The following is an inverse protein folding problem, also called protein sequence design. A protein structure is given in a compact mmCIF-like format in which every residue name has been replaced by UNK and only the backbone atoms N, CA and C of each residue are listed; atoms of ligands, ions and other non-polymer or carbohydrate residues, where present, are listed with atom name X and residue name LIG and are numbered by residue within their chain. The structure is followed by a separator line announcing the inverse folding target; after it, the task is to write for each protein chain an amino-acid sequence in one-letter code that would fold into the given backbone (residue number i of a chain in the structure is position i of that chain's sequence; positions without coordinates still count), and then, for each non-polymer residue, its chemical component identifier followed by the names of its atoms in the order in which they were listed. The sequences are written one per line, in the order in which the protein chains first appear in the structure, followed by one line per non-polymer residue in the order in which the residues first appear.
data_IF_649718424451
#
_entry.id   IF_649718424451
#
_cell.length_a   1.000
_cell.length_b   1.000
_cell.length_c   1.000
_cell.angle_alpha   90.00
_cell.angle_beta   90.00
_cell.angle_gamma   90.00
#
_symmetry.space_group_name_H-M   'P 1'
#
loop_
_entity.id
_entity.type
_entity.pdbx_description
1 polymer ?
#
# COMPACT_ATOMS: atom_id res chain seq x y z
N UNK A 1 22.35 9.74 14.61
CA UNK A 1 23.07 8.78 14.13
C UNK A 1 21.72 7.16 13.62
N UNK A 2 21.66 7.25 12.84
CA UNK A 2 21.21 5.75 12.13
C UNK A 2 19.80 5.21 12.34
N UNK A 3 18.55 5.67 12.17
CA UNK A 3 16.92 4.78 12.31
C UNK A 3 16.47 4.14 11.30
N UNK A 4 17.22 4.67 10.01
CA UNK A 4 17.21 3.71 9.10
C UNK A 4 17.53 2.91 7.73
N UNK A 5 18.11 1.88 9.00
CA UNK A 5 18.93 1.04 8.57
C UNK A 5 18.76 -0.33 8.83
N UNK A 6 17.36 -1.04 8.70
CA UNK A 6 17.53 -2.53 9.55
C UNK A 6 17.19 -3.38 8.39
N UNK A 7 16.30 -2.80 6.88
CA UNK A 7 15.81 -3.42 5.74
C UNK A 7 15.98 -3.09 4.12
N UNK A 8 17.15 -2.24 4.21
CA UNK A 8 17.67 -0.91 3.52
C UNK A 8 18.31 -1.62 2.16
N UNK A 9 18.94 -3.25 2.06
CA UNK A 9 20.36 -2.95 1.69
C UNK A 9 19.86 -4.12 0.49
N UNK A 10 18.59 -4.97 0.34
CA UNK A 10 18.23 -5.79 -0.77
C UNK A 10 17.96 -5.28 -1.97
N UNK A 11 18.86 -5.49 -2.82
CA UNK A 11 17.98 -5.21 -4.22
C UNK A 11 16.85 -5.89 -4.16
N UNK A 12 16.40 -4.92 -4.78
CA UNK A 12 14.09 -5.40 -5.21
C UNK A 12 14.12 -5.20 -6.46
N UNK A 13 13.95 -6.23 -6.83
CA UNK A 13 13.47 -5.96 -8.76
C UNK A 13 12.82 -4.71 -8.94
N UNK A 14 11.84 -4.27 -8.45
CA UNK A 14 11.61 -3.05 -8.54
C UNK A 14 12.84 -1.69 -8.89
N UNK A 15 13.87 -2.15 -7.99
CA UNK A 15 14.74 -1.07 -8.64
C UNK A 15 15.81 -1.37 -9.75
N UNK A 16 16.07 -2.55 -9.98
CA UNK A 16 16.44 -2.97 -10.78
C UNK A 16 15.61 -2.74 -12.26
N UNK A 17 14.45 -2.77 -12.29
CA UNK A 17 13.25 -2.50 -13.33
C UNK A 17 12.92 -1.25 -13.54
N UNK A 18 13.61 -0.38 -13.26
CA UNK A 18 12.92 1.08 -13.33
C UNK A 18 12.98 1.65 -14.59
N UNK A 19 11.72 2.28 -14.95
CA UNK A 19 11.77 2.62 -16.13
C UNK A 19 10.95 4.24 -16.69
N UNK A 20 11.31 4.64 -15.29
CA UNK A 20 10.35 6.36 -15.01
C UNK A 20 11.85 6.87 -14.12
N UNK A 21 12.37 8.10 -14.85
CA UNK A 21 12.98 8.98 -14.89
C UNK A 21 12.60 10.12 -13.88
N UNK A 22 12.83 10.72 -12.71
CA UNK A 22 12.87 11.94 -12.29
C UNK A 22 13.54 12.93 -12.77
N UNK A 23 13.29 14.06 -12.66
CA UNK A 23 14.14 15.83 -12.77
C UNK A 23 15.22 15.50 -11.73
N UNK A 24 16.09 16.04 -11.70
CA UNK A 24 16.68 16.28 -10.45
C UNK A 24 16.52 16.49 -9.56
N UNK A 25 15.97 15.74 -8.12
CA UNK A 25 15.80 16.38 -6.77
C UNK A 25 16.78 16.22 -5.51
N UNK A 26 17.96 17.84 -5.53
CA UNK A 26 18.62 17.57 -4.67
C UNK A 26 18.11 17.77 -3.42
N UNK A 27 18.83 17.72 -2.13
CA UNK A 27 18.25 17.60 -0.98
C UNK A 27 18.00 19.05 -0.81
N UNK A 28 17.48 19.52 0.39
CA UNK A 28 16.46 20.60 0.76
C UNK A 28 17.50 21.31 1.72
N UNK A 29 18.57 22.92 1.12
CA UNK A 29 19.37 23.74 2.01
C UNK A 29 18.52 24.78 1.73
N UNK A 30 18.82 25.49 3.18
CA UNK A 30 18.19 27.08 3.67
C UNK A 30 16.84 27.04 3.77
N UNK A 31 16.28 28.64 3.11
CA UNK A 31 15.02 28.51 4.01
C UNK A 31 14.18 28.88 2.56
N UNK A 32 12.84 28.10 2.83
CA UNK A 32 12.14 27.73 1.51
C UNK A 32 10.60 28.35 2.02
N UNK A 33 10.12 29.18 1.28
CA UNK A 33 8.66 29.07 1.25
C UNK A 33 7.52 28.48 0.09
N UNK A 34 6.60 27.83 0.85
CA UNK A 34 5.53 26.61 0.22
C UNK A 34 3.79 26.96 0.29
N UNK A 35 3.05 27.14 -0.50
CA UNK A 35 1.67 27.11 0.42
C UNK A 35 1.24 25.77 1.24
N UNK A 36 2.07 24.92 0.36
CA UNK A 36 1.91 23.60 0.94
C UNK A 36 3.06 22.82 0.90
N UNK A 37 3.81 21.99 2.10
CA UNK A 37 5.33 21.30 2.11
C UNK A 37 4.49 19.89 2.81
N UNK A 38 4.35 18.99 1.79
CA UNK A 38 4.41 17.61 2.08
C UNK A 38 5.51 16.78 2.26
N UNK A 39 5.08 15.84 3.75
CA UNK A 39 5.89 15.41 3.96
C UNK A 39 5.93 13.68 3.62
N UNK A 40 7.11 13.05 2.56
CA UNK A 40 7.31 11.77 2.41
C UNK A 40 6.84 11.70 0.77
N UNK A 41 7.12 11.30 0.25
CA UNK A 41 7.57 11.03 -1.31
C UNK A 41 6.78 9.14 -1.69
N UNK A 42 6.06 8.86 -1.03
CA UNK A 42 5.28 7.82 -1.40
C UNK A 42 4.29 8.15 -2.20
N UNK A 43 3.31 7.01 -2.64
CA UNK A 43 1.88 7.02 -3.26
C UNK A 43 1.02 8.47 -2.94
N UNK A 44 0.64 7.90 -1.54
CA UNK A 44 -0.08 9.32 -0.74
C UNK A 44 0.54 10.76 -0.49
N UNK A 45 1.56 11.06 -0.52
CA UNK A 45 2.35 11.98 -0.37
C UNK A 45 2.61 13.04 -2.50
N UNK A 46 3.19 11.85 -2.96
CA UNK A 46 3.07 12.14 -4.74
C UNK A 46 1.75 12.80 -5.26
N UNK A 47 1.02 11.66 -4.75
CA UNK A 47 -0.20 12.02 -5.16
C UNK A 47 -0.89 13.51 -4.44
N UNK A 48 -0.91 13.59 -3.30
CA UNK A 48 -0.89 15.12 -2.44
C UNK A 48 -0.49 16.29 -3.33
N UNK A 49 0.95 16.05 -3.77
CA UNK A 49 1.88 17.00 -4.38
C UNK A 49 1.25 17.51 -5.99
N UNK A 50 0.98 16.25 -6.59
CA UNK A 50 0.15 16.40 -8.11
C UNK A 50 -1.11 17.34 -7.73
N UNK A 51 -2.04 16.98 -7.19
CA UNK A 51 -3.29 17.26 -6.86
C UNK A 51 -3.39 19.53 -6.21
N UNK A 52 -2.37 19.04 -5.89
CA UNK A 52 -2.28 20.12 -4.83
C UNK A 52 -1.38 21.75 -6.66
N UNK A 53 -0.32 21.02 -7.10
CA UNK A 53 -0.10 21.53 -7.80
C UNK A 53 -0.89 21.68 -8.67
N UNK A 54 -1.76 20.97 -9.42
CA UNK A 54 -2.47 21.06 -10.44
C UNK A 54 -3.77 22.43 -10.44
N UNK A 55 -4.06 22.61 -8.69
CA UNK A 55 -4.47 23.59 -8.04
C UNK A 55 -3.81 25.06 -8.33
N UNK A 56 -2.72 25.02 -8.41
CA UNK A 56 -2.33 26.17 -8.60
C UNK A 56 -1.36 26.72 -7.45
N UNK A 57 -1.34 25.83 -6.44
CA UNK A 57 -0.61 25.62 -5.59
C UNK A 57 1.05 25.78 -5.32
N UNK A 58 1.73 25.75 -4.64
CA UNK A 58 3.17 26.13 -4.62
C UNK A 58 3.60 25.17 -3.59
N UNK A 59 3.61 23.81 -3.75
CA UNK A 59 4.20 22.73 -3.09
C UNK A 59 5.86 22.38 -3.29
N UNK A 60 6.18 22.03 -2.36
CA UNK A 60 7.54 21.78 -1.95
C UNK A 60 7.59 20.03 -1.35
N UNK A 61 7.35 18.76 -2.04
CA UNK A 61 7.46 17.39 -1.47
C UNK A 61 8.99 17.10 -1.06
N UNK A 62 9.24 17.13 0.20
CA UNK A 62 10.52 16.28 1.26
C UNK A 62 10.33 14.61 1.30
N UNK A 63 11.68 14.51 1.13
CA UNK A 63 11.61 12.92 1.09
C UNK A 63 13.00 12.46 1.47
N UNK A 64 12.50 12.04 2.68
CA UNK A 64 14.09 11.41 3.68
C UNK A 64 15.32 10.74 2.58
N UNK A 65 14.70 9.63 1.58
CA UNK A 65 15.68 8.93 0.74
C UNK A 65 15.24 9.16 -0.47
N UNK A 66 14.98 7.83 -1.31
CA UNK A 66 14.84 7.84 -2.42
C UNK A 66 13.00 8.09 -2.70
N UNK A 67 12.20 8.56 -3.03
CA UNK A 67 10.77 8.36 -3.92
C UNK A 67 10.58 7.17 -4.05
N UNK A 68 9.58 6.91 -3.49
CA UNK A 68 8.77 5.21 -3.04
C UNK A 68 9.71 4.05 -2.47
N UNK A 69 10.76 4.73 -1.28
CA UNK A 69 11.77 3.93 -0.51
C UNK A 69 10.68 2.85 0.34
N UNK A 70 10.06 3.37 1.16
CA UNK A 70 8.84 2.74 1.60
C UNK A 70 7.67 1.61 1.22
N UNK A 71 6.95 1.39 1.65
CA UNK A 71 5.72 0.25 1.19
C UNK A 71 5.53 0.59 -0.30
N UNK A 72 5.32 1.94 -0.41
CA UNK A 72 5.39 2.69 -1.90
C UNK A 72 5.88 1.95 -3.29
N UNK A 73 7.00 1.54 -3.07
CA UNK A 73 8.32 0.60 -3.92
C UNK A 73 8.40 -0.47 -3.31
N UNK A 74 7.81 -1.10 -2.55
CA UNK A 74 8.53 -2.87 -1.91
C UNK A 74 6.89 -3.29 -2.17
N UNK A 75 5.64 -3.20 -2.51
CA UNK A 75 4.76 -3.97 -1.96
C UNK A 75 4.26 -4.71 -3.01
N UNK A 76 3.21 -5.88 -3.30
CA UNK A 76 2.99 -6.44 -4.03
C UNK A 76 2.55 -5.74 -5.73
N UNK A 77 2.04 -4.62 -5.32
CA UNK A 77 1.70 -3.49 -6.39
C UNK A 77 0.09 -4.01 -6.61
N UNK A 78 -0.31 -4.52 -5.70
CA UNK A 78 -2.25 -5.27 -5.92
C UNK A 78 -2.91 -3.43 -6.16
N UNK A 79 -3.99 -3.43 -6.99
CA UNK A 79 -5.10 -2.19 -6.69
C UNK A 79 -6.27 -2.71 -6.56
N UNK A 80 -7.16 -2.74 -5.13
CA UNK A 80 -8.39 -3.57 -5.33
C UNK A 80 -9.25 -2.33 -4.21
N UNK A 81 -10.59 -2.86 -4.72
CA UNK A 81 -11.52 -1.57 -4.22
C UNK A 81 -11.30 -2.93 -2.57
N UNK A 82 -12.28 -1.47 -1.86
CA UNK A 82 -11.88 -2.00 -0.24
C UNK A 82 -11.01 -1.43 0.53
N UNK A 83 -10.83 -1.92 1.60
CA UNK A 83 -9.69 -1.15 2.34
C UNK A 83 -9.24 -2.85 3.25
N UNK A 84 -8.61 -2.62 3.73
CA UNK A 84 -7.15 -3.34 4.87
C UNK A 84 -8.48 -4.54 5.96
N UNK A 85 -9.67 -3.27 6.20
CA UNK A 85 -10.65 -4.10 7.21
C UNK A 85 -11.95 -4.77 6.48
N UNK A 86 -12.86 -5.29 7.01
CA UNK A 86 -14.16 -5.59 6.26
C UNK A 86 -15.12 -4.52 6.64
N UNK A 87 -16.07 -4.40 5.53
CA UNK A 87 -16.62 -3.43 5.23
C UNK A 87 -17.74 -3.29 6.52
N UNK A 88 -17.76 -4.00 7.20
CA UNK A 88 -19.04 -4.84 8.68
C UNK A 88 -17.78 -3.62 9.47
N UNK A 89 -16.79 -3.43 9.54
CA UNK A 89 -16.02 -2.47 10.84
C UNK A 89 -16.50 -0.84 10.59
N UNK A 90 -16.83 -1.02 9.60
CA UNK A 90 -16.80 0.54 9.06
C UNK A 90 -18.38 1.02 9.33
N UNK A 91 -19.07 0.25 8.81
CA UNK A 91 -20.84 0.21 9.24
C UNK A 91 -21.00 0.15 10.64
N UNK A 92 -19.79 -0.48 11.47
CA UNK A 92 -20.41 -0.90 13.03
C UNK A 92 -19.96 0.76 13.76
N UNK A 93 -18.75 1.28 13.18
CA UNK A 93 -18.35 2.41 13.38
C UNK A 93 -19.16 3.66 13.14
N UNK A 94 -19.72 3.99 11.83
CA UNK A 94 -19.99 5.18 11.41
C UNK A 94 -21.11 5.03 10.76
N UNK A 95 -21.93 3.63 10.91
CA UNK A 95 -23.11 3.33 9.89
C UNK A 95 -23.52 3.23 8.18
N UNK A 96 -24.45 2.64 8.54
CA UNK A 96 -24.34 1.53 7.04
C UNK A 96 -23.94 3.17 5.44
N UNK A 97 -24.47 4.47 5.98
CA UNK A 97 -24.36 5.53 4.89
C UNK A 97 -22.94 5.71 4.86
N UNK A 98 -21.89 5.81 5.95
CA UNK A 98 -20.87 6.03 5.36
C UNK A 98 -19.85 5.10 5.33
N UNK A 99 -20.30 3.77 5.63
CA UNK A 99 -20.29 2.88 5.11
C UNK A 99 -19.71 2.74 3.44
N UNK A 100 -20.94 2.91 2.73
CA UNK A 100 -21.58 3.04 1.41
C UNK A 100 -20.46 3.93 0.84
N UNK A 101 -20.03 5.32 1.20
CA UNK A 101 -19.57 6.42 1.02
C UNK A 101 -17.80 5.67 0.94
N UNK A 102 -17.41 5.06 1.65
CA UNK A 102 -16.06 4.50 1.86
C UNK A 102 -16.10 3.66 0.84
N UNK A 103 -16.96 2.81 0.39
CA UNK A 103 -16.81 1.51 -0.30
C UNK A 103 -16.42 2.68 -1.75
N UNK A 104 -17.73 3.36 -1.90
CA UNK A 104 -17.43 3.87 -3.61
C UNK A 104 -16.16 4.73 -3.46
N UNK A 105 -15.72 5.13 -2.72
CA UNK A 105 -14.52 6.01 -2.71
C UNK A 105 -13.36 5.20 -2.59
N UNK A 106 -13.19 3.78 -2.21
CA UNK A 106 -12.64 2.86 -2.52
C UNK A 106 -12.44 2.37 -4.13
N UNK A 107 -14.08 1.92 -4.86
CA UNK A 107 -13.81 1.50 -5.96
C UNK A 107 -13.09 3.07 -6.74
N UNK A 108 -13.53 4.07 -6.49
CA UNK A 108 -13.07 5.35 -6.94
C UNK A 108 -11.09 5.31 -6.80
N UNK A 109 -10.83 5.14 -5.50
CA UNK A 109 -9.47 4.57 -5.60
C UNK A 109 -8.69 3.64 -6.67
N UNK A 110 -9.48 2.94 -7.06
CA UNK A 110 -8.81 1.81 -8.25
C UNK A 110 -8.95 2.66 -9.64
N UNK A 111 -10.26 3.45 -10.18
CA UNK A 111 -10.36 4.28 -11.13
C UNK A 111 -9.70 5.20 -11.36
N UNK A 112 -9.36 6.20 -10.31
CA UNK A 112 -7.91 7.08 -10.24
C UNK A 112 -6.98 6.54 -10.48
N UNK A 113 -6.47 5.75 -9.57
CA UNK A 113 -4.55 5.16 -10.28
C UNK A 113 -4.90 4.48 -11.61
N UNK A 114 -6.11 3.74 -12.28
CA UNK A 114 -5.64 3.60 -13.94
C UNK A 114 -6.05 4.89 -14.61
N UNK A 115 -6.64 5.80 -14.16
CA UNK A 115 -6.61 7.27 -14.80
C UNK A 115 -5.59 7.67 -14.94
N UNK A 116 -5.11 8.02 -13.79
CA UNK A 116 -3.51 8.43 -13.46
C UNK A 116 -2.48 7.92 -14.18
N UNK A 117 -2.43 6.73 -14.57
CA UNK A 117 -1.36 5.92 -15.32
C UNK A 117 -1.96 6.40 -16.71
N UNK A 118 -2.76 5.99 -17.14
CA UNK A 118 -2.96 6.61 -18.72
C UNK A 118 -3.13 7.57 -18.68
N UNK A 119 -3.16 8.91 -18.38
CA UNK A 119 -3.08 10.07 -18.56
C UNK A 119 -1.62 10.76 -18.40
N UNK A 120 -1.19 10.33 -17.32
CA UNK A 120 0.47 11.01 -17.47
C UNK A 120 1.07 9.73 -17.93
N UNK A 121 0.95 8.79 -19.16
CA UNK A 121 1.16 8.01 -19.19
C UNK A 121 2.69 7.10 -18.68
N UNK A 122 2.28 6.59 -17.47
CA UNK A 122 3.35 6.14 -16.45
C UNK A 122 3.58 4.21 -16.80
N UNK A 123 4.52 4.18 -17.18
CA UNK A 123 5.02 2.59 -17.41
C UNK A 123 5.05 1.72 -16.36
N UNK A 124 3.78 1.12 -15.64
CA UNK A 124 3.91 0.48 -14.20
C UNK A 124 2.81 -0.55 -14.76
N UNK A 125 3.22 -1.34 -16.15
CA UNK A 125 2.83 -2.94 -16.20
C UNK A 125 1.51 -2.99 -15.43
N UNK A 126 0.50 -2.04 -15.77
CA UNK A 126 -0.42 -2.06 -15.17
C UNK A 126 -1.64 -3.43 -15.74
N UNK A 127 -2.26 -4.19 -14.89
CA UNK A 127 -2.92 -5.47 -15.50
C UNK A 127 -4.31 -5.33 -14.65
N UNK A 128 -5.14 -6.19 -15.62
CA UNK A 128 -6.84 -6.23 -14.69
C UNK A 128 -6.85 -7.74 -14.65
N UNK A 129 -7.71 -7.78 -13.28
CA UNK A 129 -7.93 -8.73 -13.11
C UNK A 129 -7.45 -9.71 -11.60
N UNK A 130 -7.89 -10.13 -10.85
CA UNK A 130 -7.74 -10.27 -9.01
C UNK A 130 -8.51 -11.45 -8.76
N UNK A 131 -7.72 -12.67 -7.92
CA UNK A 131 -8.63 -13.64 -7.19
C UNK A 131 -8.38 -13.40 -5.87
N UNK A 132 -9.19 -13.80 -5.27
CA UNK A 132 -9.51 -13.81 -3.70
C UNK A 132 -9.77 -15.11 -3.92
N UNK A 133 -8.75 -16.07 -3.27
CA UNK A 133 -8.62 -17.49 -3.26
C UNK A 133 -8.72 -18.36 -1.80
N UNK A 134 -10.33 -19.37 -1.96
CA UNK A 134 -10.29 -20.22 -0.95
C UNK A 134 -9.49 -21.05 -0.85
N UNK A 135 -8.81 -20.80 0.33
CA UNK A 135 -7.64 -22.54 0.92
C UNK A 135 -8.42 -23.83 1.59
N UNK A 136 -9.12 -23.03 2.30
CA UNK A 136 -10.17 -24.10 2.98
C UNK A 136 -11.60 -24.19 2.66
N UNK A 137 -12.24 -25.39 3.18
CA UNK A 137 -13.89 -25.23 2.99
C UNK A 137 -15.01 -24.28 3.57
N UNK A 138 -14.43 -23.67 4.51
CA UNK A 138 -15.19 -22.55 5.52
C UNK A 138 -14.49 -21.42 4.69
N UNK A 139 -13.85 -21.00 3.92
CA UNK A 139 -13.97 -19.87 3.09
C UNK A 139 -13.80 -20.09 2.20
N UNK A 140 -14.77 -21.05 1.21
CA UNK A 140 -15.59 -20.72 0.26
C UNK A 140 -16.91 -20.52 0.89
N UNK A 141 -17.35 -21.18 1.89
CA UNK A 141 -18.95 -20.10 2.29
C UNK A 141 -19.02 -18.99 2.91
N UNK A 142 -17.22 -18.30 3.13
CA UNK A 142 -17.34 -16.83 3.56
C UNK A 142 -16.98 -16.07 2.57
N UNK A 143 -16.57 -16.55 1.08
CA UNK A 143 -16.54 -16.17 0.15
C UNK A 143 -17.52 -16.03 -0.70
N UNK A 144 -18.35 -17.04 -0.51
CA UNK A 144 -20.02 -17.08 -1.09
C UNK A 144 -20.76 -15.72 -0.31
N UNK A 145 -20.93 -16.07 0.83
CA UNK A 145 -21.34 -14.88 1.33
C UNK A 145 -21.10 -13.52 1.42
N UNK A 146 -19.75 -12.93 1.68
CA UNK A 146 -18.69 -11.69 1.02
C UNK A 146 -19.47 -11.39 -0.42
N UNK A 147 -19.60 -12.03 -1.40
CA UNK A 147 -20.27 -11.77 -2.91
C UNK A 147 -21.64 -11.81 -2.30
N UNK A 148 -22.73 -12.20 -2.14
CA UNK A 148 -24.08 -11.96 -2.07
C UNK A 148 -24.36 -10.60 -1.08
N UNK A 149 -23.60 -10.44 -0.36
CA UNK A 149 -23.58 -9.31 0.92
C UNK A 149 -23.32 -7.87 -0.36
N UNK A 150 -21.86 -7.77 -0.60
CA UNK A 150 -21.72 -7.20 -2.16
C UNK A 150 -22.72 -6.69 -2.69
N UNK A 151 -22.89 -7.70 -3.44
CA UNK A 151 -24.48 -7.29 -4.47
C UNK A 151 -25.61 -6.89 -3.80
N UNK A 152 -26.15 -7.11 -2.42
CA UNK A 152 -27.42 -7.32 -1.84
C UNK A 152 -27.17 -5.65 -1.26
N UNK A 153 -25.99 -5.59 -0.58
CA UNK A 153 -26.27 -4.05 0.58
C UNK A 153 -25.23 -2.89 -0.31
N UNK A 154 -24.51 -3.31 -1.32
CA UNK A 154 -23.39 -2.37 -1.74
C UNK A 154 -23.66 -2.18 -3.45
N UNK A 155 -24.71 -3.03 -3.99
CA UNK A 155 -25.01 -2.96 -5.48
C UNK A 155 -23.72 -3.54 -6.19
N UNK A 156 -22.87 -4.00 -5.55
CA UNK A 156 -21.69 -4.28 -6.69
C UNK A 156 -21.51 -5.90 -7.25
N UNK A 157 -21.15 -5.93 -8.30
CA UNK A 157 -21.75 -7.30 -9.24
C UNK A 157 -20.24 -7.22 -9.52
N UNK A 158 -19.29 -6.75 -9.12
CA UNK A 158 -17.68 -7.35 -9.94
C UNK A 158 -17.22 -8.33 -9.62
N UNK A 159 -17.85 -9.04 -8.43
CA UNK A 159 -16.81 -10.01 -8.01
C UNK A 159 -17.76 -11.54 -8.62
N UNK A 160 -17.30 -12.72 -9.38
CA UNK A 160 -17.67 -13.35 -10.58
C UNK A 160 -17.13 -14.73 -9.45
N UNK A 161 -17.55 -15.87 -9.41
CA UNK A 161 -17.67 -17.33 -8.86
C UNK A 161 -16.83 -17.74 -9.95
N UNK A 162 -15.29 -18.25 -9.14
CA UNK A 162 -14.70 -19.14 -10.16
C UNK A 162 -14.49 -20.47 -9.35
N UNK A 163 -14.31 -21.75 -10.05
CA UNK A 163 -14.23 -23.15 -9.64
C UNK A 163 -14.01 -23.87 -10.99
N UNK A 164 -13.20 -25.19 -10.34
CA UNK A 164 -12.70 -25.95 -11.51
C UNK A 164 -12.21 -25.79 -12.51
N UNK A 165 -12.40 -26.12 -14.03
CA UNK A 165 -11.68 -25.59 -14.98
C UNK A 165 -11.60 -24.00 -14.84
N UNK A 166 -13.12 -23.15 -14.99
CA UNK A 166 -13.08 -21.96 -14.89
C UNK A 166 -12.24 -21.30 -13.98
N UNK A 167 -11.77 -21.86 -12.72
CA UNK A 167 -10.60 -21.22 -11.80
C UNK A 167 -9.22 -21.61 -12.80
N UNK A 168 -9.00 -22.68 -13.33
CA UNK A 168 -7.65 -23.14 -14.07
C UNK A 168 -7.17 -22.29 -15.03
N UNK A 169 -8.31 -21.31 -15.65
CA UNK A 169 -8.47 -20.26 -16.37
C UNK A 169 -7.53 -19.25 -16.10
N UNK A 170 -7.45 -18.86 -14.95
CA UNK A 170 -6.93 -18.22 -14.15
C UNK A 170 -5.58 -18.51 -12.82
N UNK A 171 -5.56 -19.11 -12.18
CA UNK A 171 -4.32 -20.08 -11.79
C UNK A 171 -4.46 -21.76 -11.88
N UNK A 172 -3.39 -22.11 -12.49
CA UNK A 172 -2.87 -23.64 -12.40
C UNK A 172 -2.35 -23.73 -11.36
N UNK A 173 -3.47 -24.59 -10.16
CA UNK A 173 -3.02 -24.84 -8.91
C UNK A 173 -4.36 -25.89 -8.42
N UNK A 174 -4.23 -27.15 -7.31
CA UNK A 174 -4.59 -27.47 -6.62
C UNK A 174 -4.81 -27.12 -5.72
N UNK A 175 -4.72 -26.43 -5.32
CA UNK A 175 -4.04 -25.59 -3.81
C UNK A 175 -5.83 -24.69 -3.46
N UNK A 176 -6.09 -24.62 -4.54
CA UNK A 176 -7.65 -23.83 -3.99
C UNK A 176 -8.74 -24.32 -4.68
N UNK A 177 -10.02 -24.83 -3.92
CA UNK A 177 -11.31 -25.44 -4.10
C UNK A 177 -12.16 -24.20 -5.16
N UNK A 178 -11.71 -22.62 -4.84
CA UNK A 178 -12.41 -21.95 -5.30
C UNK A 178 -11.57 -20.65 -5.39
N UNK A 179 -12.40 -19.30 -6.09
CA UNK A 179 -12.03 -18.08 -5.60
C UNK A 179 -13.30 -16.87 -6.11
N UNK A 180 -13.32 -15.90 -5.91
CA UNK A 180 -13.81 -15.15 -6.41
C UNK A 180 -12.87 -14.10 -7.06
N UNK A 181 -13.57 -13.85 -8.78
CA UNK A 181 -12.55 -13.11 -9.29
C UNK A 181 -13.02 -11.75 -9.68
N UNK A 182 -12.43 -10.71 -9.44
CA UNK A 182 -13.15 -9.38 -9.60
C UNK A 182 -12.07 -8.90 -10.38
N UNK A 183 -13.04 -8.10 -11.22
CA UNK A 183 -13.11 -7.47 -11.98
C UNK A 183 -12.85 -5.66 -12.78
N UNK A 184 -12.95 -5.20 -11.21
CA UNK A 184 -12.31 -4.20 -11.72
C UNK A 184 -11.49 -3.88 -10.29
N UNK A 185 -10.32 -5.06 -10.27
CA UNK A 185 -9.20 -5.26 -9.58
C UNK A 185 -7.91 -5.68 -10.12
N UNK A 186 -6.88 -5.35 -9.83
CA UNK A 186 -5.38 -5.71 -10.64
C UNK A 186 -4.07 -5.35 -10.25
N UNK A 187 -3.31 -5.15 -10.76
CA UNK A 187 -1.95 -5.18 -10.22
C UNK A 187 -0.97 -4.31 -11.40
N UNK A 188 0.09 -3.52 -10.51
CA UNK A 188 1.11 -2.77 -11.70
C UNK A 188 2.29 -3.12 -11.00
N UNK A 189 3.31 -2.17 -11.52
CA UNK A 189 5.09 -2.09 -10.50
C UNK A 189 4.93 -1.10 -10.21
N UNK A 190 4.57 -1.26 -8.65
CA UNK A 190 4.08 -0.15 -7.35
C UNK A 190 5.25 1.01 -7.43
N UNK A 191 6.83 0.61 -7.70
CA UNK A 191 7.94 1.66 -8.04
C UNK A 191 7.58 2.59 -9.10
N UNK A 192 7.62 1.79 -10.39
CA UNK A 192 7.25 2.96 -11.19
C UNK A 192 6.00 3.49 -11.36
N UNK A 193 4.66 3.41 -10.79
CA UNK A 193 3.78 3.91 -10.83
C UNK A 193 4.37 5.20 -9.76
N UNK A 194 4.75 4.80 -8.56
CA UNK A 194 5.09 6.16 -7.68
C UNK A 194 5.86 6.75 -8.02
N UNK A 195 6.93 6.53 -8.70
CA UNK A 195 7.75 7.67 -9.83
C UNK A 195 7.09 8.68 -10.43
N UNK A 196 6.40 7.52 -11.09
CA UNK A 196 5.33 8.17 -12.27
C UNK A 196 4.45 9.79 -11.47
N UNK A 197 3.45 9.24 -10.78
CA UNK A 197 3.31 10.31 -9.40
C UNK A 197 4.11 11.54 -9.33
N UNK A 198 5.63 10.90 -9.02
CA UNK A 198 6.12 12.04 -8.60
C UNK A 198 6.85 13.66 -9.51
N UNK A 199 7.06 12.25 -11.18
CA UNK A 199 7.00 12.93 -12.02
C UNK A 199 6.05 14.08 -12.45
N UNK A 200 4.76 13.15 -12.63
CA UNK A 200 3.96 14.45 -12.76
C UNK A 200 3.60 15.70 -12.18
N UNK A 201 4.17 15.23 -10.81
CA UNK A 201 3.86 17.03 -9.85
C UNK A 201 4.96 17.48 -9.68
N UNK A 202 6.32 17.12 -10.33
CA UNK A 202 7.30 18.06 -11.11
C UNK A 202 7.09 18.53 -11.84
N UNK A 203 6.42 17.83 -12.57
CA UNK A 203 6.03 18.37 -14.20
C UNK A 203 4.51 19.56 -13.79
N UNK A 204 3.70 19.24 -13.06
CA UNK A 204 2.71 20.07 -12.58
C UNK A 204 3.23 21.38 -11.94
N UNK A 205 4.52 21.19 -11.70
CA UNK A 205 5.36 22.84 -10.96
C UNK A 205 5.54 22.62 -9.45
N UNK A 206 5.32 21.05 -9.02
CA UNK A 206 5.68 21.27 -7.57
C UNK A 206 7.29 20.25 -7.34
N UNK A 207 7.99 21.19 -6.53
CA UNK A 207 9.33 21.10 -5.99
C UNK A 207 9.68 19.77 -5.06
N UNK A 208 10.48 18.86 -5.50
CA UNK A 208 11.06 17.71 -5.15
C UNK A 208 11.85 17.96 -4.41
N UNK A 209 12.16 17.54 -3.36
CA UNK A 209 13.72 17.43 -2.39
C UNK A 209 13.91 16.06 -1.88
N UNK A 210 14.53 14.83 -2.11
CA UNK A 210 15.28 13.77 -1.80
C UNK A 210 16.77 14.26 -0.83
N UNK A 211 16.26 12.91 -0.02
CA UNK A 211 17.44 13.29 0.94
C UNK A 211 17.45 14.19 2.08
N UNK A 212 16.21 14.74 2.23
CA UNK A 212 15.64 15.81 2.63
C UNK A 212 14.60 14.77 3.98
N UNK A 213 15.32 14.09 5.61
CA UNK A 213 14.85 14.06 6.09
C UNK A 213 14.05 15.24 7.33
N UNK A 214 13.15 15.42 7.34
CA UNK A 214 12.47 16.14 8.47
C UNK A 214 12.23 15.34 9.58
N UNK A 215 13.04 16.48 10.48
CA UNK A 215 13.54 16.43 12.10
C UNK A 215 12.79 17.01 13.41
N UNK A 216 12.01 17.97 12.68
CA UNK A 216 10.74 18.65 13.36
C UNK A 216 9.71 19.55 12.64
N UNK A 217 8.45 19.76 13.37
CA UNK A 217 7.14 20.42 12.95
C UNK A 217 7.24 21.42 13.71
N UNK A 218 7.31 22.50 13.70
CA UNK A 218 6.94 23.54 14.78
C UNK A 218 5.54 24.11 14.08
N UNK A 219 4.30 23.86 14.52
CA UNK A 219 3.16 24.27 14.35
C UNK A 219 3.05 25.71 14.90
N UNK A 220 1.88 26.54 14.23
CA UNK A 220 1.76 28.03 13.61
C UNK A 220 0.86 28.74 13.20
N UNK A 221 0.51 29.76 12.88
CA UNK A 221 -0.48 29.93 11.75
C UNK A 221 -0.05 30.03 10.06
N UNK A 222 1.51 29.52 10.04
CA UNK A 222 2.28 29.15 9.40
C UNK A 222 2.97 28.01 9.92
N UNK A 223 3.31 27.23 9.35
CA UNK A 223 4.22 25.71 10.11
C UNK A 223 5.33 25.87 9.82
N UNK A 224 5.82 25.70 10.02
CA UNK A 224 7.61 25.28 9.70
C UNK A 224 8.21 23.91 9.74
N UNK A 225 8.57 23.08 8.56
CA UNK A 225 9.19 21.78 8.58
C UNK A 225 10.27 22.37 8.23
N UNK A 226 11.18 21.36 9.18
CA UNK A 226 12.86 21.56 9.91
C UNK A 226 13.66 20.23 9.16
N UNK A 227 14.70 20.45 8.34
CA UNK A 227 15.56 19.42 7.97
C UNK A 227 16.76 19.83 8.72
N UNK A 228 17.69 18.77 8.77
CA UNK A 228 19.11 19.03 9.03
C UNK A 228 19.91 19.98 8.23
N UNK A 229 19.32 20.61 7.00
CA UNK A 229 20.32 21.29 6.07
C UNK A 229 19.26 22.66 5.78
N UNK A 230 17.72 22.44 6.05
CA UNK A 230 16.90 23.54 5.63
C UNK A 230 15.83 23.41 6.15
N UNK A 231 14.63 24.72 5.65
CA UNK A 231 13.82 24.22 6.59
C UNK A 231 12.74 24.87 5.25
N UNK A 232 11.37 24.91 5.32
CA UNK A 232 10.43 25.06 4.96
C UNK A 232 9.25 25.81 5.75
N UNK A 233 8.85 27.28 5.52
CA UNK A 233 8.05 27.66 6.30
C UNK A 233 6.74 27.53 5.07
N UNK A 234 5.15 27.19 5.43
CA UNK A 234 4.34 26.71 4.77
C UNK A 234 2.91 27.02 5.33
N UNK A 235 1.61 27.36 5.31
CA UNK A 235 0.50 27.76 5.32
C UNK A 235 0.01 26.20 5.49
N UNK A 236 0.07 25.18 5.03
CA UNK A 236 -0.53 23.86 5.36
C UNK A 236 0.80 22.94 5.15
N UNK A 237 0.64 21.34 5.85
CA UNK A 237 1.86 20.48 6.26
C UNK A 237 0.48 19.47 5.69
N UNK A 238 1.41 18.69 4.89
CA UNK A 238 0.87 17.00 4.47
C UNK A 238 1.80 16.25 5.28
N UNK A 239 1.21 15.30 5.80
CA UNK A 239 2.38 14.17 6.63
C UNK A 239 1.65 13.16 5.72
N UNK A 240 2.37 12.48 5.21
CA UNK A 240 2.55 11.10 4.46
C UNK A 240 3.46 10.22 4.56
N UNK A 241 3.99 10.04 5.53
CA UNK A 241 5.08 8.85 6.27
C UNK A 241 4.85 7.73 6.76
N UNK A 242 3.68 7.49 6.22
CA UNK A 242 3.13 5.93 7.08
C UNK A 242 3.67 5.44 8.13
N UNK A 243 4.12 4.31 7.92
CA UNK A 243 5.51 3.59 8.98
C UNK A 243 6.33 4.17 9.48
N UNK A 244 6.81 5.23 8.70
CA UNK A 244 7.91 6.22 9.17
C UNK A 244 7.62 7.39 9.69
N UNK A 245 6.96 7.94 10.54
CA UNK A 245 6.74 8.91 11.17
C UNK A 245 7.17 8.99 12.66
N UNK A 246 6.90 7.69 12.95
CA UNK A 246 7.31 7.17 14.65
C UNK A 246 7.98 8.31 15.50
N UNK A 247 9.32 8.94 14.64
CA UNK A 247 9.49 9.97 15.89
C UNK A 247 9.74 11.32 15.57
N UNK A 248 8.80 11.73 14.45
CA UNK A 248 8.52 13.46 13.86
C UNK A 248 7.22 13.30 14.68
N UNK A 249 6.07 12.65 14.74
CA UNK A 249 4.75 12.48 15.36
C UNK A 249 4.36 11.59 16.34
N UNK A 250 4.57 11.61 17.41
CA UNK A 250 4.59 10.82 18.41
C UNK A 250 2.96 10.60 18.78
N UNK A 251 2.14 11.87 18.52
CA UNK A 251 0.78 10.98 18.62
C UNK A 251 0.11 10.44 17.33
N UNK A 252 1.15 10.28 16.25
CA UNK A 252 0.63 9.30 15.25
C UNK A 252 0.69 8.39 15.75
N UNK A 253 2.10 7.91 16.32
CA UNK A 253 3.19 6.28 16.34
C UNK A 253 2.37 5.55 17.25
N UNK A 254 1.38 5.85 18.50
CA UNK A 254 0.82 4.78 18.94
C UNK A 254 -0.32 4.51 18.39
N UNK A 255 -0.91 4.82 17.13
CA UNK A 255 -1.77 3.76 16.67
C UNK A 255 -1.86 3.67 15.35
N UNK A 256 -0.65 3.34 14.93
CA UNK A 256 0.01 2.18 13.84
C UNK A 256 1.06 1.31 14.58
N UNK A 257 1.17 0.33 13.94
CA UNK A 257 2.27 -0.99 14.01
C UNK A 257 3.02 -1.26 12.56
N UNK A 258 4.25 -1.56 13.17
CA UNK A 258 5.25 -1.28 11.61
C UNK A 258 4.92 -2.89 11.67
N UNK A 259 4.59 -3.65 10.57
CA UNK A 259 4.83 -5.04 10.39
C UNK A 259 5.83 -4.75 8.94
N UNK A 260 7.25 -5.94 9.36
CA UNK A 260 7.98 -6.11 8.00
C UNK A 260 7.25 -7.05 7.03
N UNK A 261 7.24 -7.20 5.77
CA UNK A 261 6.74 -7.86 4.79
C UNK A 261 7.90 -8.44 4.28
N UNK A 262 7.79 -9.42 3.81
CA UNK A 262 8.77 -9.99 2.59
C UNK A 262 8.19 -10.70 1.30
N UNK A 263 9.13 -10.22 0.00
CA UNK A 263 8.95 -10.45 -1.29
C UNK A 263 9.41 -11.18 -1.98
N UNK A 264 9.59 -12.28 -2.76
CA UNK A 264 10.64 -12.30 -3.97
C UNK A 264 10.17 -12.25 -5.47
N UNK A 265 11.46 -12.19 -5.84
CA UNK A 265 10.60 -12.16 -7.69
C UNK A 265 11.62 -13.75 -8.13
N UNK A 266 10.98 -14.86 -8.79
CA UNK A 266 11.89 -15.13 -9.70
C UNK A 266 12.57 -15.03 -10.96
N UNK A 267 13.73 -16.06 -11.34
CA UNK A 267 14.16 -15.69 -12.55
C UNK A 267 13.12 -15.12 -13.77
N UNK A 268 13.29 -14.90 -14.63
CA UNK A 268 12.39 -15.09 -15.63
C UNK A 268 11.34 -16.10 -16.45
N UNK A 269 9.81 -16.21 -16.48
CA UNK A 269 9.40 -17.63 -16.92
C UNK A 269 9.46 -17.33 -18.49
N UNK A 270 9.29 -18.94 -19.18
CA UNK A 270 9.27 -18.57 -20.65
C UNK A 270 7.72 -18.61 -20.60
N UNK A 271 7.41 -18.12 -21.80
CA UNK A 271 5.84 -18.13 -22.12
C UNK A 271 4.64 -19.00 -21.87
N UNK A 272 5.12 -20.38 -21.91
CA UNK A 272 4.61 -21.75 -21.60
C UNK A 272 4.79 -21.91 -20.24
N UNK A 273 5.47 -21.48 -19.01
CA UNK A 273 5.62 -21.53 -17.70
C UNK A 273 4.55 -20.61 -17.13
N UNK A 274 4.63 -19.17 -18.06
CA UNK A 274 3.85 -18.50 -17.20
C UNK A 274 2.10 -18.92 -17.21
N UNK A 275 1.96 -19.35 -18.27
CA UNK A 275 0.62 -19.85 -18.43
C UNK A 275 0.51 -21.22 -17.86
N UNK A 276 1.41 -21.80 -17.37
CA UNK A 276 0.43 -22.65 -16.43
C UNK A 276 0.78 -22.45 -15.16
N UNK A 277 1.15 -21.16 -14.48
CA UNK A 277 1.02 -20.19 -13.60
C UNK A 277 -0.34 -19.51 -13.00
N UNK A 278 -0.10 -18.42 -13.93
CA UNK A 278 -1.18 -17.52 -13.90
C UNK A 278 -1.18 -16.96 -15.73
N UNK A 279 -2.74 -17.61 -16.49
CA UNK A 279 -2.78 -17.65 -17.58
C UNK A 279 -3.30 -16.51 -18.53
N UNK A 280 -3.89 -15.51 -17.13
CA UNK A 280 -4.33 -14.60 -17.35
C UNK A 280 -3.92 -13.33 -17.25
N UNK A 281 -2.56 -13.89 -16.75
CA UNK A 281 -1.74 -12.66 -16.10
C UNK A 281 -2.20 -11.78 -14.50
N UNK A 282 -3.63 -12.38 -14.20
CA UNK A 282 -4.30 -12.44 -12.83
C UNK A 282 -3.22 -12.31 -11.89
N UNK A 283 -3.72 -10.46 -10.94
CA UNK A 283 -2.70 -10.95 -9.49
C UNK A 283 -3.96 -11.96 -8.28
N UNK A 284 -3.51 -12.18 -7.64
CA UNK A 284 -4.20 -13.16 -6.39
C UNK A 284 -3.85 -12.92 -5.54
N UNK A 285 -4.89 -13.02 -4.06
CA UNK A 285 -4.22 -13.38 -2.65
C UNK A 285 -5.13 -14.69 -1.83
N UNK A 286 -4.90 -15.29 -0.86
CA UNK A 286 -5.13 -16.20 -0.37
C UNK A 286 -6.44 -15.61 0.69
N UNK A 287 -6.96 -16.60 1.55
CA UNK A 287 -7.74 -16.15 2.28
C UNK A 287 -7.43 -16.61 3.88
N UNK A 288 -6.08 -16.77 4.05
CA UNK A 288 -5.62 -17.36 5.12
C UNK A 288 -4.98 -15.98 5.54
N UNK A 289 -5.05 -15.55 7.37
CA UNK A 289 -4.84 -14.60 7.83
C UNK A 289 -3.25 -13.97 7.82
N UNK A 290 -2.46 -14.61 7.28
CA UNK A 290 -1.18 -14.11 7.24
C UNK A 290 -1.45 -14.60 5.42
N UNK A 291 -1.68 -13.67 4.40
CA UNK A 291 -1.81 -13.92 3.36
C UNK A 291 -0.33 -14.37 2.39
N UNK A 292 -0.76 -15.11 1.55
CA UNK A 292 0.00 -15.75 0.50
C UNK A 292 -0.60 -14.85 -0.50
N UNK A 293 0.15 -13.73 -1.42
CA UNK A 293 -0.10 -13.14 -2.50
C UNK A 293 1.10 -13.36 -3.82
N UNK A 294 0.36 -13.16 -4.94
CA UNK A 294 1.19 -12.83 -6.27
C UNK A 294 0.68 -12.63 -7.31
N UNK A 295 1.43 -12.23 -8.51
CA UNK A 295 1.27 -11.71 -9.51
C UNK A 295 2.42 -12.13 -10.68
N UNK A 296 2.29 -11.80 -11.65
CA UNK A 296 3.78 -11.71 -12.62
C UNK A 296 4.07 -10.59 -12.82
N UNK A 297 5.05 -10.14 -13.15
CA UNK A 297 6.00 -9.14 -13.79
C UNK A 297 5.71 -8.85 -15.31
N UNK A 298 6.17 -7.95 -16.15
CA UNK A 298 5.76 -7.78 -17.56
C UNK A 298 7.12 -8.73 -18.42
N UNK A 299 8.29 -8.95 -17.23
CA UNK A 299 8.91 -9.90 -17.59
C UNK A 299 9.12 -11.04 -17.55
N UNK A 300 7.45 -11.81 -17.03
CA UNK A 300 7.02 -12.76 -16.85
C UNK A 300 8.01 -13.52 -15.32
N UNK A 301 8.63 -12.52 -14.19
CA UNK A 301 8.59 -13.53 -13.10
C UNK A 301 7.40 -13.82 -12.31
N UNK A 302 7.53 -14.63 -11.67
CA UNK A 302 6.60 -14.69 -10.39
C UNK A 302 6.92 -13.67 -9.11
N UNK A 303 6.28 -12.81 -9.12
CA UNK A 303 6.63 -11.88 -7.77
C UNK A 303 5.43 -12.14 -6.85
N UNK A 304 6.19 -12.95 -5.33
CA UNK A 304 5.59 -13.43 -4.37
C UNK A 304 5.95 -13.10 -3.20
N UNK A 305 4.54 -12.75 -2.23
CA UNK A 305 4.27 -12.33 -0.56
C UNK A 305 3.70 -13.10 -0.25
N UNK A 306 4.01 -12.88 1.49
CA UNK A 306 3.09 -13.75 1.97
C UNK A 306 3.93 -13.97 3.45
N UNK A 307 5.25 -13.39 3.81
CA UNK A 307 5.92 -13.74 5.31
C UNK A 307 5.73 -12.53 5.94
N UNK A 308 5.47 -12.41 7.31
CA UNK A 308 5.57 -11.14 8.09
C UNK A 308 5.96 -11.08 8.79
N UNK A 309 6.61 -10.24 9.74
CA UNK A 309 7.28 -10.29 10.89
C UNK A 309 7.24 -8.88 11.68
N UNK A 310 6.76 -8.59 12.79
CA UNK A 310 6.65 -7.54 13.95
C UNK A 310 8.18 -7.37 14.59
N UNK A 311 8.96 -8.07 14.68
CA UNK A 311 10.10 -7.39 15.02
C UNK A 311 11.39 -6.74 14.47
N UNK A 312 10.80 -6.67 13.26
CA UNK A 312 11.78 -6.01 12.26
C UNK A 312 12.98 -7.29 11.25
N UNK A 313 12.79 -8.10 11.94
CA UNK A 313 13.84 -9.31 11.71
C UNK A 313 13.22 -9.82 10.87
N UNK A 314 13.32 -11.01 9.72
CA UNK A 314 13.37 -11.68 8.62
C UNK A 314 13.25 -13.08 9.51
N UNK A 315 11.63 -14.09 9.17
CA UNK A 315 11.81 -14.70 10.05
C UNK A 315 12.95 -15.95 9.84
N UNK A 316 13.28 -16.55 10.78
CA UNK A 316 14.16 -18.19 10.42
C UNK A 316 13.66 -18.88 9.34
N UNK A 317 14.72 -19.17 8.76
CA UNK A 317 14.07 -20.36 7.07
C UNK A 317 12.87 -19.52 6.38
N UNK A 318 13.10 -18.25 6.43
CA UNK A 318 12.52 -17.74 5.45
C UNK A 318 12.47 -18.54 3.92
N UNK A 319 13.82 -17.98 3.24
CA UNK A 319 13.81 -18.56 2.51
C UNK A 319 13.77 -20.06 1.64
N UNK A 320 13.78 -20.80 2.74
CA UNK A 320 13.05 -22.48 2.49
C UNK A 320 11.86 -22.54 2.33
N UNK A 321 10.91 -21.88 3.22
CA UNK A 321 9.67 -21.65 3.50
C UNK A 321 9.15 -21.53 1.97
N UNK A 322 9.43 -20.12 1.56
CA UNK A 322 8.76 -19.57 0.41
C UNK A 322 9.35 -20.25 -0.19
N UNK A 323 10.25 -21.06 -0.55
CA UNK A 323 10.50 -21.98 -1.77
C UNK A 323 10.16 -23.10 -1.96
N UNK A 324 9.64 -23.70 -1.03
CA UNK A 324 8.95 -24.87 -0.45
C UNK A 324 6.96 -24.15 -1.19
N UNK A 325 6.72 -23.21 -0.42
CA UNK A 325 5.35 -22.78 -0.62
C UNK A 325 5.10 -22.75 -2.30
N UNK A 326 5.91 -22.11 -2.69
CA UNK A 326 6.08 -21.73 -4.42
C UNK A 326 6.28 -23.13 -5.24
N UNK A 327 7.13 -24.20 -5.10
CA UNK A 327 7.27 -25.65 -5.61
C UNK A 327 6.53 -26.32 -5.38
N UNK A 328 5.63 -26.15 -3.90
CA UNK A 328 4.00 -26.77 -3.99
C UNK A 328 2.65 -26.22 -4.87
N UNK A 329 2.92 -24.70 -4.87
CA UNK A 329 1.87 -24.25 -5.72
C UNK A 329 1.73 -24.72 -6.92
N UNK A 330 3.21 -24.04 -7.39
CA UNK A 330 3.34 -24.59 -8.97
C UNK A 330 4.27 -25.35 -8.94
N UNK A 331 4.05 -26.90 -9.04
CA UNK A 331 5.00 -27.92 -9.37
C UNK A 331 6.22 -27.59 -10.67
N UNK A 332 5.25 -26.60 -11.80
CA UNK A 332 6.49 -26.57 -12.99
C UNK A 332 7.23 -25.26 -12.75
N UNK A 333 7.28 -25.00 -11.71
CA UNK A 333 8.46 -23.82 -10.97
C UNK A 333 9.72 -24.54 -10.38
N UNK A 334 9.76 -25.66 -9.68
CA UNK A 334 10.40 -26.87 -8.91
C UNK A 334 12.12 -25.99 -9.36
N UNK A 335 12.57 -25.78 -10.42
CA UNK A 335 13.85 -25.89 -10.84
C UNK A 335 13.77 -24.39 -11.11
N UNK A 336 13.01 -23.39 -10.96
CA UNK A 336 13.19 -21.69 -11.20
C UNK A 336 14.11 -21.43 -10.22
N UNK A 337 15.08 -20.49 -10.61
CA UNK A 337 15.91 -19.86 -9.24
C UNK A 337 14.81 -18.28 -9.13
N UNK A 338 15.55 -18.20 -7.60
CA UNK A 338 14.34 -17.01 -7.03
C UNK A 338 15.87 -15.97 -6.74
N UNK A 339 15.61 -14.82 -8.13
CA UNK A 339 16.95 -13.83 -8.07
C UNK A 339 16.84 -12.81 -7.00
N UNK A 340 15.42 -12.35 -6.47
CA UNK A 340 15.53 -11.26 -5.84
C UNK A 340 14.72 -11.76 -4.64
N UNK A 341 14.97 -10.92 -3.13
CA UNK A 341 14.06 -11.08 -2.26
C UNK A 341 14.66 -9.62 -1.28
N UNK A 342 13.69 -9.13 -0.88
CA UNK A 342 13.38 -7.77 -0.06
C UNK A 342 12.10 -7.85 0.75
N UNK A 343 12.29 -6.91 1.38
CA UNK A 343 11.14 -6.54 2.50
C UNK A 343 11.00 -4.88 2.42
N UNK A 344 9.46 -4.51 2.98
CA UNK A 344 9.23 -3.42 2.97
C UNK A 344 8.42 -3.23 4.74
N UNK A 345 7.90 -2.24 5.05
CA UNK A 345 7.34 -1.83 6.49
C UNK A 345 5.93 -1.44 5.73
N UNK A 346 5.13 -1.94 6.20
CA UNK A 346 3.46 -1.32 6.45
C UNK A 346 3.13 -1.21 7.66
N UNK A 347 2.25 0.09 7.79
CA UNK A 347 1.96 0.41 8.79
C UNK A 347 0.41 -0.36 9.23
N UNK A 348 0.14 -0.94 9.99
CA UNK A 348 -0.83 -1.71 10.36
C UNK A 348 -1.59 -0.73 11.84
N UNK A 349 -3.23 -0.30 11.39
CA UNK A 349 -3.98 0.05 12.74
C UNK A 349 -4.45 -1.33 13.40
N UNK A 350 -5.05 -0.98 14.47
CA UNK A 350 -5.93 -1.89 15.37
C UNK A 350 -7.00 -2.44 14.65
N UNK A 351 -7.88 -1.52 13.95
CA UNK A 351 -9.04 -2.19 13.56
C UNK A 351 -8.81 -2.30 11.62
N UNK A 352 -7.89 -2.26 11.10
CA UNK A 352 -6.83 -2.10 9.91
C UNK A 352 -7.51 -1.25 9.03
N UNK A 353 -8.42 -0.40 9.48
CA UNK A 353 -8.86 1.30 8.16
C UNK A 353 -7.72 1.84 8.51
N UNK A 354 -7.75 2.93 7.53
CA UNK A 354 -6.75 3.71 7.22
C UNK A 354 -7.35 5.05 8.47
N UNK A 355 -6.16 5.26 8.82
CA UNK A 355 -6.05 6.83 10.01
C UNK A 355 -6.09 7.97 9.41
N UNK A 356 -6.92 8.63 9.03
CA UNK A 356 -6.54 9.79 8.46
C UNK A 356 -7.37 11.19 9.75
N UNK A 357 -6.38 12.60 9.26
CA UNK A 357 -6.80 13.72 10.48
C UNK A 357 -6.10 14.66 10.23
N UNK A 358 -6.24 15.36 11.37
CA UNK A 358 -5.42 16.91 11.57
C UNK A 358 -4.79 16.45 12.64
N UNK A 359 -3.78 16.94 12.91
CA UNK A 359 -2.82 17.36 14.20
C UNK A 359 -3.06 19.14 14.81
N UNK A 360 -2.77 19.62 13.53
CA UNK A 360 -3.47 21.69 13.87
C UNK A 360 -4.42 21.62 12.68
N UNK A 361 -5.05 22.93 12.49
CA UNK A 361 -6.03 23.45 11.99
C UNK A 361 -5.37 23.36 10.57
N UNK A 362 -4.21 22.99 10.42
CA UNK A 362 -3.03 23.39 9.18
C UNK A 362 -2.43 22.33 8.98
N UNK A 363 -2.44 21.16 9.94
CA UNK A 363 -1.39 19.96 9.43
C UNK A 363 -2.25 18.72 9.89
N UNK A 364 -2.34 18.32 8.10
CA UNK A 364 -3.27 16.71 7.98
C UNK A 364 -2.37 15.69 7.63
N UNK A 365 -2.71 14.50 7.45
CA UNK A 365 -2.02 13.40 7.93
C UNK A 365 -3.20 12.04 7.17
N UNK A 366 -2.56 11.16 6.93
CA UNK A 366 -2.94 9.64 6.12
C UNK A 366 -1.99 8.96 6.30
N UNK A 367 -2.61 7.56 7.12
CA UNK A 367 -1.66 6.23 7.52
C UNK A 367 -2.58 5.66 7.81
N UNK A 368 -1.50 4.14 7.68
CA UNK A 368 -2.32 3.07 8.20
C UNK A 368 -3.12 2.42 7.82
N UNK A 369 -2.56 2.09 6.56
CA UNK A 369 -3.80 1.62 5.12
C UNK A 369 -3.74 -0.12 5.24
N UNK A 370 -2.85 -0.44 6.02
CA UNK A 370 -3.01 -2.07 6.78
C UNK A 370 -2.72 -2.99 5.64
N UNK A 371 -1.37 -2.66 4.98
CA UNK A 371 -1.71 -3.54 3.37
C UNK A 371 -2.65 -3.77 2.58
N UNK A 372 -3.62 -2.76 1.98
CA UNK A 372 -4.08 -2.15 1.65
C UNK A 372 -4.34 -0.60 0.79
N UNK A 373 -3.15 -0.32 0.73
CA UNK A 373 -2.94 0.90 0.39
C UNK A 373 -2.26 1.63 -1.03
N UNK A 374 -2.25 0.27 -1.99
CA UNK A 374 -1.67 0.93 -3.52
C UNK A 374 -2.54 2.02 -4.03
N UNK A 375 -3.93 1.70 -4.15
CA UNK A 375 -5.13 2.23 -4.63
C UNK A 375 -5.40 3.73 -3.77
N UNK A 376 -6.08 3.00 -2.65
CA UNK A 376 -6.59 4.32 -1.56
C UNK A 376 -5.59 5.06 -1.20
N UNK A 377 -3.88 5.21 -1.44
CA UNK A 377 -3.02 5.83 -1.09
C UNK A 377 -3.18 7.26 -1.88
N UNK A 378 -2.80 6.85 -3.09
CA UNK A 378 -3.69 7.83 -4.23
C UNK A 378 -4.85 8.74 -3.94
N UNK A 379 -5.81 7.79 -3.82
CA UNK A 379 -7.07 8.49 -3.39
C UNK A 379 -6.70 9.62 -2.33
N UNK A 380 -6.42 9.43 -0.84
CA UNK A 380 -5.86 9.97 0.23
C UNK A 380 -5.36 11.38 -0.53
N UNK A 381 -3.99 11.79 -1.17
CA UNK A 381 -3.23 12.50 -1.89
C UNK A 381 -4.50 13.45 -2.06
N UNK A 382 -5.62 12.60 -3.22
CA UNK A 382 -6.33 13.58 -3.47
C UNK A 382 -7.49 14.37 -2.17
N UNK A 383 -8.15 13.43 -1.48
CA UNK A 383 -8.66 14.02 -0.43
C UNK A 383 -7.71 15.12 0.15
N UNK A 384 -6.79 14.70 0.64
CA UNK A 384 -5.69 16.05 1.40
C UNK A 384 -5.87 16.99 0.24
N UNK A 385 -5.90 17.14 -0.81
CA UNK A 385 -5.70 18.64 -1.53
C UNK A 385 -7.22 18.95 -1.80
N UNK A 386 -8.20 18.65 -1.72
CA UNK A 386 -9.57 18.70 -1.73
C UNK A 386 -9.87 19.35 -0.28
N UNK A 387 -9.22 18.79 0.55
CA UNK A 387 -9.34 19.11 1.56
C UNK A 387 -8.62 20.61 2.22
N UNK A 388 -7.47 21.20 1.80
CA UNK A 388 -6.71 22.26 1.46
C UNK A 388 -7.53 23.16 1.29
N UNK A 389 -7.93 22.60 -0.04
CA UNK A 389 -8.67 24.00 -0.94
C UNK A 389 -10.20 24.01 -0.51
N UNK A 390 -10.29 23.47 1.02
CA UNK A 390 -11.94 23.87 1.49
C UNK A 390 -12.70 22.76 1.14
N UNK A 391 -12.69 21.65 0.65
CA UNK A 391 -13.56 20.45 0.54
C UNK A 391 -13.48 19.37 1.50
N UNK A 392 -13.48 19.87 2.41
CA UNK A 392 -13.74 18.36 3.27
C UNK A 392 -13.84 17.17 3.51
N UNK A 393 -15.44 17.06 3.35
CA UNK A 393 -16.63 16.47 3.34
C UNK A 393 -16.34 14.77 3.28
N UNK A 394 -15.63 14.21 2.04
CA UNK A 394 -14.78 13.58 1.86
C UNK A 394 -13.71 12.60 2.77
N UNK A 395 -12.89 13.64 2.98
CA UNK A 395 -11.85 13.47 3.99
C UNK A 395 -12.53 13.34 5.34
N UNK A 396 -13.30 13.73 5.89
CA UNK A 396 -13.62 13.76 7.31
C UNK A 396 -14.47 12.92 7.52
N UNK A 397 -15.48 11.87 6.61
CA UNK A 397 -15.73 10.57 6.94
C UNK A 397 -14.73 9.73 7.04
N UNK A 398 -13.83 9.63 6.45
CA UNK A 398 -12.48 8.97 6.63
C UNK A 398 -12.16 9.02 8.30
N UNK A 399 -11.99 10.77 8.53
CA UNK A 399 -11.56 10.86 9.77
C UNK A 399 -12.44 10.79 11.16
N UNK A 400 -13.41 10.41 11.19
CA UNK A 400 -14.37 9.84 11.51
C UNK A 400 -14.15 8.37 12.44
N UNK A 401 -13.57 7.67 11.54
CA UNK A 401 -13.20 6.42 12.03
C UNK A 401 -12.06 6.58 12.99
N UNK A 402 -12.79 6.03 14.05
CA UNK A 402 -11.93 6.03 15.61
C UNK A 402 -11.06 4.61 15.36
N UNK A 403 -9.55 5.12 15.91
CA UNK A 403 -8.92 4.77 15.79
C UNK A 403 -7.91 4.51 17.59
N UNK A 404 -7.79 3.22 17.91
CA UNK A 404 -7.45 3.20 19.16
C UNK A 404 -6.06 2.97 19.70
N UNK A 405 -5.65 3.48 20.35
CA UNK A 405 -3.56 3.14 20.34
C UNK A 405 -3.45 1.94 20.83
N UNK A 406 -2.32 1.22 20.34
CA UNK A 406 -2.07 -0.14 20.27
C UNK A 406 -1.62 -0.58 22.04
N UNK A 407 -2.07 -0.74 22.66
CA UNK A 407 -2.42 -1.44 24.25
C UNK A 407 -0.27 -1.36 24.50
N UNK A 408 0.14 -1.02 25.76
CA UNK A 408 1.41 -1.19 26.32
C UNK A 408 2.47 0.05 25.25
N UNK A 409 1.58 0.84 24.86
CA UNK A 409 2.72 1.68 23.82
C UNK A 409 4.01 1.07 23.46
N UNK A 410 4.80 1.82 23.71
CA UNK A 410 6.51 1.41 22.35
C UNK A 410 7.10 0.56 23.23
N UNK A 411 6.46 0.31 24.01
CA UNK A 411 7.30 -0.92 24.45
C UNK A 411 6.60 -2.32 24.71
N UNK A 412 5.54 -2.41 24.53
CA UNK A 412 4.66 -2.97 24.59
C UNK A 412 3.70 -3.62 23.76
N UNK A 413 3.52 -3.05 22.56
CA UNK A 413 2.68 -2.79 21.31
C UNK A 413 3.66 -4.83 20.78
N UNK A 414 5.00 -4.70 20.64
CA UNK A 414 5.67 -5.53 19.42
C UNK A 414 5.45 -7.21 20.13
N UNK A 415 5.88 -7.26 21.94
CA UNK A 415 5.61 -8.84 22.30
C UNK A 415 4.11 -9.00 22.31
N UNK A 416 3.45 -7.69 22.37
CA UNK A 416 1.43 -8.65 22.68
C UNK A 416 1.40 -8.91 21.00
N UNK A 417 1.84 -8.49 20.20
CA UNK A 417 1.37 -8.52 18.79
C UNK A 417 1.87 -10.11 18.59
N UNK A 418 3.41 -10.22 18.64
CA UNK A 418 3.76 -11.72 18.17
C UNK A 418 3.30 -12.90 19.04
N UNK A 419 2.56 -12.94 20.27
CA UNK A 419 1.66 -13.56 20.96
C UNK A 419 0.07 -13.49 19.98
N UNK A 420 -0.11 -12.86 19.93
CA UNK A 420 -1.66 -12.26 18.87
C UNK A 420 -0.97 -13.11 17.61
N UNK A 421 -0.28 -12.94 16.79
CA UNK A 421 -0.24 -13.46 15.85
C UNK A 421 0.25 -15.15 15.84
N UNK A 422 1.18 -15.20 16.78
CA UNK A 422 1.48 -16.93 16.83
C UNK A 422 0.00 -17.64 16.80
N UNK A 423 -1.14 -17.36 18.17
CA UNK A 423 -2.42 -17.38 18.59
C UNK A 423 -3.16 -17.39 16.34
N UNK A 424 -3.32 -16.54 16.25
CA UNK A 424 -4.14 -16.22 14.54
C UNK A 424 -3.06 -17.29 13.71
N UNK A 425 -1.92 -17.79 13.66
CA UNK A 425 -0.90 -18.62 12.81
C UNK A 425 -1.55 -19.82 13.39
N UNK A 426 -1.72 -19.95 14.52
CA UNK A 426 -2.40 -21.87 15.05
C UNK A 426 -3.43 -22.14 14.83
N UNK A 427 -4.63 -20.93 14.73
CA UNK A 427 -5.90 -20.81 13.95
C UNK A 427 -5.78 -21.20 12.64
N UNK A 428 -5.03 -20.63 12.00
CA UNK A 428 -4.95 -20.78 10.37
C UNK A 428 -4.42 -22.41 10.35
N UNK A 429 -3.80 -23.09 10.89
CA UNK A 429 -3.60 -24.69 10.59
C UNK A 429 -5.08 -25.24 11.09
N UNK A 430 -5.76 -25.01 11.85
CA UNK A 430 -6.87 -25.52 12.17
C UNK A 430 -7.86 -25.01 11.31
#
# INVERSE_FOLDING_TARGET
MTVYSSSATTASWYRDSIAVELEPALPLEGDHRADVCVIGAGVTGCSAALHLAQQGYRVILLEALNVGHGASGRSGGQILPGLGTDIRTVENALGRSAARDIWEMSREAVRLTAHLVDHHQIPCEMSWGYLHAAVKPRHVVELRQWQERMARDFDYHGLEWREGDALREHVVTDAYPAALWEREAGHLHPLNYTLGLARAAQQAGAILHQFSPVVDIRHGKQATVVTECGRVTADHVVIATNAYGDRLVPQMSGRIMRAANYMIATAPMSEQQAAQVLPRNDALSDTNFVLDYYRLSGDRRLIYGGEVSYDGRPPRGLEARTDAKIRRLFPVLKEIDIEYRWGGDVAITMNRAPDFGRLAPNVFYAQGYSGHGMALAGLAGKLLAETIAGQSERFDIFSAMPHRMFPGGRWLRTPLLVLATNFYKLRDRL
#
